data_IF_291140024060
#
_entry.id   IF_291140024060
#
_cell.length_a   1.000
_cell.length_b   1.000
_cell.length_c   1.000
_cell.angle_alpha   90.00
_cell.angle_beta   90.00
_cell.angle_gamma   90.00
#
_symmetry.space_group_name_H-M   'P 1'
#
loop_
_entity.id
_entity.type
_entity.pdbx_description
1 polymer ?
#
# COMPACT_ATOMS: atom_id res chain seq x y z
N UNK A 1 1.93 5.66 15.33
CA UNK A 1 1.15 5.09 16.38
C UNK A 1 2.00 3.81 16.57
N UNK A 2 1.42 3.05 17.46
CA UNK A 2 1.61 1.93 17.49
C UNK A 2 1.61 0.98 16.40
N UNK A 3 2.79 -0.07 16.11
CA UNK A 3 2.45 -1.37 15.38
C UNK A 3 2.23 -2.55 15.59
N UNK A 4 0.68 -2.57 15.24
CA UNK A 4 -0.12 -4.00 15.81
C UNK A 4 0.52 -5.38 15.36
N UNK A 5 0.80 -6.28 15.81
CA UNK A 5 0.69 -7.73 15.24
C UNK A 5 -0.02 -8.76 16.52
N UNK A 6 -0.46 -9.70 15.46
CA UNK A 6 -0.83 -10.96 15.49
C UNK A 6 -0.58 -11.97 15.36
N UNK A 7 -0.89 -13.31 15.66
CA UNK A 7 -0.66 -14.76 14.44
C UNK A 7 -1.84 -15.42 15.50
N UNK A 8 -1.48 -16.45 14.69
CA UNK A 8 -2.51 -17.58 15.03
C UNK A 8 -2.55 -18.59 13.79
N UNK A 9 -4.17 -19.57 14.25
CA UNK A 9 -4.49 -20.39 13.29
C UNK A 9 -5.67 -20.07 12.52
N UNK A 10 -6.12 -20.15 11.28
CA UNK A 10 -7.17 -19.97 10.43
C UNK A 10 -7.63 -21.38 10.20
N UNK A 11 -9.00 -21.99 9.80
CA UNK A 11 -9.55 -23.33 9.66
C UNK A 11 -9.70 -23.30 8.45
N UNK A 12 -9.99 -22.64 7.93
CA UNK A 12 -9.83 -21.85 6.14
C UNK A 12 -9.77 -21.10 5.86
N UNK A 13 -10.12 -20.37 4.50
CA UNK A 13 -9.96 -18.83 3.72
C UNK A 13 -10.94 -18.24 4.63
N UNK A 14 -12.21 -18.40 4.38
CA UNK A 14 -13.17 -17.89 5.08
C UNK A 14 -13.39 -17.39 6.60
N UNK A 15 -12.77 -18.15 7.71
CA UNK A 15 -12.56 -17.96 9.18
C UNK A 15 -11.37 -17.06 9.01
N UNK A 16 -10.19 -17.32 8.48
CA UNK A 16 -9.02 -16.05 7.77
C UNK A 16 -9.37 -15.32 7.36
N UNK A 17 -10.70 -14.94 6.80
CA UNK A 17 -11.28 -13.56 5.82
C UNK A 17 -11.86 -12.83 7.57
N UNK A 18 -12.52 -13.58 8.40
CA UNK A 18 -13.35 -13.24 9.36
C UNK A 18 -12.35 -12.15 10.24
N UNK A 19 -11.19 -13.10 10.84
CA UNK A 19 -10.14 -13.24 12.01
C UNK A 19 -9.57 -11.55 11.43
N UNK A 20 -9.09 -11.36 10.03
CA UNK A 20 -8.35 -10.46 9.62
C UNK A 20 -8.95 -9.26 9.47
N UNK A 21 -10.18 -8.85 9.13
CA UNK A 21 -11.24 -7.97 9.18
C UNK A 21 -11.32 -7.71 10.80
N UNK A 22 -11.47 -8.56 11.84
CA UNK A 22 -11.75 -8.40 13.30
C UNK A 22 -10.09 -8.03 13.62
N UNK A 23 -9.32 -8.34 13.31
CA UNK A 23 -7.74 -7.59 13.71
C UNK A 23 -7.76 -6.42 13.41
N UNK A 24 -8.23 -5.74 11.88
CA UNK A 24 -8.13 -4.71 11.44
C UNK A 24 -8.84 -3.66 12.03
N UNK A 25 -10.07 -3.81 12.15
CA UNK A 25 -10.88 -3.40 12.50
C UNK A 25 -10.77 -3.02 14.02
N UNK A 26 -10.81 -4.08 15.45
CA UNK A 26 -11.03 -3.65 16.18
C UNK A 26 -9.49 -3.64 16.75
N UNK A 27 -8.11 -3.90 16.51
CA UNK A 27 -7.06 -3.46 17.06
C UNK A 27 -6.28 -2.34 16.61
N UNK A 28 -6.40 -2.70 15.18
CA UNK A 28 -5.67 -1.38 14.30
C UNK A 28 -6.37 -0.18 13.96
N UNK A 29 -7.60 -0.15 14.31
CA UNK A 29 -8.23 0.86 13.98
C UNK A 29 -9.03 1.41 12.61
N UNK A 30 -8.82 0.60 11.61
CA UNK A 30 -9.26 0.22 10.70
C UNK A 30 -10.70 0.72 10.42
N UNK A 31 -11.36 1.02 9.67
CA UNK A 31 -13.20 1.17 9.51
C UNK A 31 -13.71 -0.48 8.50
N UNK A 32 -14.57 -0.96 8.74
CA UNK A 32 -14.93 -1.31 8.35
C UNK A 32 -16.44 -0.48 7.03
N UNK A 33 -16.02 -0.68 5.98
CA UNK A 33 -16.75 0.08 5.15
C UNK A 33 -17.84 -0.20 4.21
N UNK A 34 -17.64 -1.44 3.75
CA UNK A 34 -18.45 -2.01 3.62
C UNK A 34 -18.75 -3.51 3.88
N UNK A 35 -19.66 -4.26 3.84
CA UNK A 35 -19.67 -5.71 4.02
C UNK A 35 -20.60 -6.57 3.46
N UNK A 36 -19.54 -7.38 2.25
CA UNK A 36 -20.34 -8.39 1.33
C UNK A 36 -20.25 -9.93 1.48
N UNK A 37 -20.25 -9.84 3.59
CA UNK A 37 -20.12 -11.31 3.82
C UNK A 37 -21.47 -11.82 3.40
N UNK A 38 -22.64 -11.85 2.75
CA UNK A 38 -23.86 -12.16 2.50
C UNK A 38 -23.95 -12.58 1.26
N UNK A 39 -22.81 -12.33 0.24
CA UNK A 39 -22.60 -12.49 -1.05
C UNK A 39 -21.57 -13.83 -1.63
N UNK A 40 -22.49 -14.08 -2.63
CA UNK A 40 -21.45 -15.78 -3.45
C UNK A 40 -20.25 -15.58 -3.21
N UNK A 41 -19.51 -14.45 -3.26
CA UNK A 41 -18.03 -14.30 -2.81
C UNK A 41 -18.25 -13.46 -1.80
N UNK A 42 -18.23 -13.91 -0.41
CA UNK A 42 -17.79 -13.10 0.69
C UNK A 42 -16.73 -12.19 0.84
N UNK A 43 -16.93 -10.71 1.02
CA UNK A 43 -15.67 -9.94 0.72
C UNK A 43 -16.26 -8.79 1.94
N UNK A 44 -15.11 -8.05 2.57
CA UNK A 44 -15.13 -6.74 2.94
C UNK A 44 -14.18 -5.72 2.53
N UNK A 45 -15.05 -4.57 2.85
CA UNK A 45 -13.93 -3.73 2.24
C UNK A 45 -13.75 -2.77 3.59
N UNK A 46 -12.61 -2.05 3.89
CA UNK A 46 -11.89 -1.78 4.59
C UNK A 46 -11.34 -0.25 4.62
N UNK A 47 -11.36 0.33 5.27
CA UNK A 47 -10.71 1.80 5.04
C UNK A 47 -9.41 2.08 6.36
N UNK A 48 -8.84 2.34 6.19
CA UNK A 48 -7.83 3.53 6.77
C UNK A 48 -7.95 5.04 6.28
N UNK A 49 -7.63 5.99 7.30
CA UNK A 49 -7.30 7.55 6.57
C UNK A 49 -5.43 7.70 7.04
N UNK A 50 -4.66 6.65 6.86
CA UNK A 50 -3.40 6.34 7.35
C UNK A 50 -3.23 6.96 8.42
N UNK A 51 -1.99 7.31 9.23
CA UNK A 51 -1.58 7.39 10.21
C UNK A 51 -1.45 9.16 10.30
N UNK A 52 -1.43 9.48 9.18
CA UNK A 52 -1.28 10.89 8.49
C UNK A 52 -2.69 12.18 8.95
N UNK A 53 -3.82 11.01 8.73
CA UNK A 53 -5.02 11.17 8.77
C UNK A 53 -5.41 12.30 7.80
N UNK A 54 -4.61 12.05 6.19
CA UNK A 54 -4.66 12.91 5.21
C UNK A 54 -4.75 11.60 4.15
N UNK A 55 -5.16 10.21 4.10
CA UNK A 55 -4.90 9.60 3.45
C UNK A 55 -6.36 8.68 3.10
N UNK A 56 -6.72 8.07 2.29
CA UNK A 56 -8.01 7.61 2.26
C UNK A 56 -7.40 5.91 1.34
N UNK A 57 -6.99 5.19 2.34
CA UNK A 57 -6.71 3.79 2.07
C UNK A 57 -7.90 2.41 1.80
N UNK A 58 -8.29 2.17 1.00
CA UNK A 58 -9.49 1.67 0.64
C UNK A 58 -9.12 -0.24 -0.19
N UNK A 59 -9.37 -0.81 0.47
CA UNK A 59 -8.80 -2.40 0.61
C UNK A 59 -9.53 -3.09 0.35
N UNK A 60 -9.98 -4.04 -0.90
CA UNK A 60 -11.34 -5.19 -0.63
C UNK A 60 -10.55 -6.37 -0.49
N UNK A 61 -11.29 -7.21 0.20
CA UNK A 61 -10.56 -8.83 0.72
C UNK A 61 -11.58 -9.42 0.37
N UNK A 62 -11.42 -9.93 -0.60
CA UNK A 62 -12.18 -11.18 -1.19
C UNK A 62 -11.95 -12.55 -1.21
N UNK A 63 -12.84 -13.57 -0.27
CA UNK A 63 -13.34 -15.47 -0.40
C UNK A 63 -13.40 -15.03 -1.88
N UNK A 64 -13.33 -15.16 -2.88
CA UNK A 64 -13.49 -15.14 -4.33
C UNK A 64 -13.38 -17.06 -4.58
N UNK A 65 -14.38 -17.33 -5.44
CA UNK A 65 -14.92 -18.85 -6.25
C UNK A 65 -13.50 -19.67 -6.56
N UNK A 66 -12.21 -19.05 -6.30
CA UNK A 66 -11.16 -19.81 -6.43
C UNK A 66 -10.34 -19.92 -5.49
N UNK A 67 -10.41 -21.40 -5.04
CA UNK A 67 -9.70 -22.31 -3.43
C UNK A 67 -8.44 -21.69 -3.37
N UNK A 68 -8.71 -21.58 -2.22
CA UNK A 68 -7.00 -21.69 -1.31
C UNK A 68 -6.29 -20.05 -1.75
N UNK A 69 -7.87 -18.88 -1.37
CA UNK A 69 -6.77 -17.60 -1.77
C UNK A 69 -8.26 -16.91 -1.05
N UNK A 70 -7.51 -15.51 -0.80
CA UNK A 70 -8.13 -14.34 -0.30
C UNK A 70 -7.66 -13.31 -1.56
N UNK A 71 -8.10 -12.92 -2.74
CA UNK A 71 -8.44 -11.97 -3.41
C UNK A 71 -8.09 -10.27 -2.76
N UNK A 72 -7.23 -9.84 -2.97
CA UNK A 72 -6.76 -8.47 -2.82
C UNK A 72 -6.97 -7.59 -3.74
N UNK A 73 -7.68 -5.78 -3.25
CA UNK A 73 -7.74 -5.04 -4.52
C UNK A 73 -7.80 -3.85 -3.79
N UNK A 74 -6.83 -2.64 -4.21
CA UNK A 74 -6.86 -1.41 -3.80
C UNK A 74 -7.86 -0.38 -4.58
N UNK A 75 -8.55 0.66 -4.17
CA UNK A 75 -9.05 1.60 -5.17
C UNK A 75 -9.16 2.94 -4.88
N UNK A 76 -9.26 3.78 -5.14
CA UNK A 76 -9.10 5.34 -5.01
C UNK A 76 -10.59 5.33 -4.24
N UNK A 77 -11.11 5.16 -4.11
CA UNK A 77 -12.61 4.84 -3.51
C UNK A 77 -13.52 4.03 -3.16
N UNK A 78 -14.17 3.64 -2.30
CA UNK A 78 -15.43 2.03 -2.34
C UNK A 78 -16.82 3.03 -2.17
N UNK A 79 -17.83 2.83 -3.90
CA UNK A 79 -18.99 2.93 -3.43
C UNK A 79 -19.90 1.95 -2.49
N UNK A 80 -20.31 1.91 -1.66
CA UNK A 80 -20.80 1.51 -0.71
C UNK A 80 -22.13 0.66 -1.37
N UNK A 81 -22.76 2.16 -1.88
CA UNK A 81 -24.59 1.86 -2.66
C UNK A 81 -24.33 1.29 -3.93
N UNK A 82 -22.81 1.34 -4.46
CA UNK A 82 -23.04 0.65 -5.91
C UNK A 82 -21.95 -0.72 -5.42
N UNK A 83 -21.69 -1.19 -4.39
CA UNK A 83 -21.06 -2.17 -4.21
C UNK A 83 -19.31 -2.08 -4.93
N UNK A 84 -19.19 -1.22 -5.67
CA UNK A 84 -18.10 -1.19 -6.95
C UNK A 84 -17.00 -0.04 -6.21
N UNK A 85 -15.49 -0.51 -6.20
CA UNK A 85 -14.35 0.43 -6.33
C UNK A 85 -14.32 0.97 -7.66
N UNK A 86 -13.50 1.96 -7.34
CA UNK A 86 -13.23 3.07 -8.25
C UNK A 86 -11.91 2.96 -8.47
N UNK A 87 -11.41 2.77 -9.56
CA UNK A 87 -10.10 2.97 -10.27
C UNK A 87 -9.22 1.94 -9.64
N UNK A 88 -10.00 0.84 -9.35
CA UNK A 88 -9.34 -0.50 -8.76
C UNK A 88 -7.88 -0.79 -8.94
N UNK A 89 -6.72 -1.19 -7.90
CA UNK A 89 -5.64 -1.50 -8.42
C UNK A 89 -5.21 -3.14 -8.06
N UNK A 90 -5.13 -3.92 -8.88
CA UNK A 90 -5.22 -5.59 -8.63
C UNK A 90 -4.90 -6.68 -9.96
N UNK A 91 -4.48 -7.53 -9.79
CA UNK A 91 -4.42 -8.97 -10.70
C UNK A 91 -5.43 -9.96 -10.51
N UNK A 92 -5.95 -10.66 -11.32
CA UNK A 92 -6.78 -11.60 -10.97
C UNK A 92 -6.28 -12.61 -10.62
N UNK A 93 -4.85 -13.12 -11.19
CA UNK A 93 -4.24 -14.32 -10.57
C UNK A 93 -2.80 -14.19 -9.47
N UNK A 94 -2.39 -12.81 -9.48
CA UNK A 94 -1.61 -12.51 -8.31
C UNK A 94 -1.63 -11.72 -7.04
N UNK A 95 -2.47 -10.73 -7.21
CA UNK A 95 -2.65 -10.20 -6.11
C UNK A 95 -4.08 -10.87 -4.98
N UNK A 96 -3.83 -11.59 -4.23
CA UNK A 96 -3.74 -12.25 -3.09
C UNK A 96 -3.45 -12.85 -2.00
N UNK A 97 -4.10 -13.49 -0.81
CA UNK A 97 -3.42 -13.78 0.34
C UNK A 97 -3.42 -15.32 0.03
N UNK A 98 -2.41 -15.91 0.07
CA UNK A 98 -2.71 -17.38 -0.24
C UNK A 98 -3.11 -18.23 0.96
N UNK A 99 -3.98 -18.72 1.23
CA UNK A 99 -4.98 -19.67 2.15
C UNK A 99 -4.96 -21.44 1.60
N UNK A 100 -5.68 -21.83 2.17
CA UNK A 100 -5.93 -23.56 2.38
C UNK A 100 -7.08 -23.71 2.96
N UNK A 101 -8.14 -24.63 2.18
CA UNK A 101 -8.99 -24.74 2.43
C UNK A 101 -9.48 -26.05 2.96
N UNK A 102 -8.63 -26.98 2.45
CA UNK A 102 -9.00 -28.32 3.11
C UNK A 102 -7.95 -28.82 4.11
N UNK A 103 -7.11 -27.50 5.26
CA UNK A 103 -6.64 -27.91 6.55
C UNK A 103 -6.49 -26.37 7.12
N UNK A 104 -6.43 -26.44 8.40
CA UNK A 104 -6.17 -24.95 9.30
C UNK A 104 -4.65 -25.13 9.00
N UNK A 105 -4.51 -23.76 8.94
CA UNK A 105 -3.31 -22.80 8.62
C UNK A 105 -2.75 -22.07 9.50
N UNK A 106 -1.60 -21.91 9.60
CA UNK A 106 -0.87 -20.40 10.56
C UNK A 106 -1.10 -19.15 9.92
N UNK A 107 -0.84 -18.07 10.46
CA UNK A 107 -1.56 -16.79 9.95
C UNK A 107 -0.44 -16.01 11.29
N UNK A 108 0.23 -14.85 10.28
CA UNK A 108 0.90 -13.44 11.15
C UNK A 108 0.31 -12.46 10.22
N UNK A 109 -0.38 -11.00 11.30
CA UNK A 109 -1.07 -10.02 10.69
C UNK A 109 0.21 -9.31 11.49
N UNK A 110 0.55 -7.69 10.69
CA UNK A 110 1.67 -6.81 11.14
C UNK A 110 0.72 -5.64 10.46
N UNK A 111 0.55 -4.60 11.41
CA UNK A 111 -0.52 -3.73 11.00
C UNK A 111 -0.21 -2.34 11.32
N UNK A 112 -0.56 -0.99 11.43
CA UNK A 112 -0.57 0.31 11.31
C UNK A 112 -2.37 0.97 10.29
N UNK A 113 -2.27 2.26 10.45
CA UNK A 113 -3.26 2.94 9.72
C UNK A 113 -2.71 2.96 8.50
N UNK A 114 -1.14 2.73 8.20
CA UNK A 114 -1.05 3.17 6.80
C UNK A 114 -0.89 1.82 5.74
N UNK A 115 -0.53 0.40 6.78
CA UNK A 115 -0.33 -0.65 5.93
C UNK A 115 -0.89 -1.96 6.30
N UNK A 116 -0.86 -2.48 5.78
CA UNK A 116 -0.78 -4.71 6.96
C UNK A 116 0.27 -5.04 5.66
N UNK A 117 1.19 -5.77 6.64
CA UNK A 117 1.76 -6.90 6.07
C UNK A 117 1.05 -8.35 6.28
N UNK A 118 0.96 -9.75 5.69
CA UNK A 118 0.16 -10.60 5.85
C UNK A 118 1.06 -11.99 5.61
N UNK A 119 1.48 -12.87 6.52
CA UNK A 119 2.59 -13.89 6.22
C UNK A 119 1.15 -14.65 6.35
N UNK A 120 1.42 -15.96 5.80
CA UNK A 120 0.41 -17.23 5.46
C UNK A 120 1.29 -18.34 5.72
N UNK A 121 1.30 -19.52 6.39
CA UNK A 121 2.34 -20.85 6.38
C UNK A 121 1.22 -22.16 5.74
N UNK A 122 0.96 -22.06 4.47
CA UNK A 122 0.29 -23.35 4.02
C UNK A 122 0.89 -24.15 3.77
N UNK A 123 1.04 -25.60 4.45
CA UNK A 123 1.43 -26.81 4.92
C UNK A 123 3.13 -26.42 4.97
N UNK A 124 4.17 -26.42 3.97
CA UNK A 124 5.46 -25.83 4.89
C UNK A 124 6.12 -24.92 4.03
N UNK A 125 5.10 -23.71 3.09
CA UNK A 125 5.75 -22.73 2.93
C UNK A 125 5.21 -21.77 3.25
N UNK A 126 6.15 -20.56 3.54
CA UNK A 126 5.56 -19.39 4.13
C UNK A 126 5.40 -18.10 2.64
N UNK A 127 3.92 -17.33 2.59
CA UNK A 127 3.67 -16.44 1.86
C UNK A 127 3.52 -15.36 2.25
N UNK A 128 3.83 -14.30 1.71
CA UNK A 128 4.12 -12.95 2.17
C UNK A 128 2.88 -12.01 1.22
N UNK A 129 2.15 -10.94 1.69
CA UNK A 129 1.40 -10.12 1.27
C UNK A 129 1.44 -8.80 1.94
N UNK A 130 2.11 -7.92 1.60
CA UNK A 130 1.53 -6.77 1.48
C UNK A 130 0.81 -5.36 1.16
N UNK A 131 0.16 -4.63 1.63
CA UNK A 131 -1.13 -3.76 1.19
C UNK A 131 -1.22 -2.72 2.02
N UNK A 132 -1.77 -1.46 0.99
CA UNK A 132 -1.18 -0.19 1.76
C UNK A 132 -0.47 0.76 0.97
N UNK A 133 -0.16 1.62 2.08
CA UNK A 133 0.74 2.79 1.65
C UNK A 133 2.32 2.39 1.49
N UNK A 134 3.53 2.82 1.37
CA UNK A 134 4.89 2.90 1.42
C UNK A 134 5.23 3.96 1.91
N UNK A 135 6.52 3.62 2.60
CA UNK A 135 7.23 5.31 3.16
C UNK A 135 7.81 6.02 1.91
N UNK A 136 7.02 7.28 1.62
CA UNK A 136 7.58 7.77 0.11
C UNK A 136 9.00 8.48 0.28
N UNK A 137 9.21 8.68 -0.77
CA UNK A 137 10.15 8.77 -0.83
C UNK A 137 10.14 10.60 -0.91
N UNK A 138 9.18 11.12 -1.92
CA UNK A 138 8.90 12.30 -2.26
C UNK A 138 8.09 12.71 -1.07
N UNK A 139 7.88 13.85 -1.42
CA UNK A 139 6.60 14.37 0.10
C UNK A 139 5.27 14.29 -0.10
N UNK A 140 4.84 13.66 1.37
CA UNK A 140 3.55 13.87 1.81
C UNK A 140 2.11 14.65 2.16
N UNK A 141 2.99 16.04 2.05
CA UNK A 141 2.50 16.93 2.09
C UNK A 141 0.98 16.82 1.09
N UNK A 142 -0.12 17.80 1.71
CA UNK A 142 -1.53 17.72 1.06
C UNK A 142 -1.87 18.74 1.10
N UNK A 143 -2.51 19.64 0.04
CA UNK A 143 -3.04 20.33 0.17
C UNK A 143 -4.81 20.26 0.04
N UNK A 144 -6.21 21.20 0.07
CA UNK A 144 -7.43 20.53 -0.02
C UNK A 144 -8.09 21.43 -0.58
N UNK A 145 -8.54 21.36 -1.64
CA UNK A 145 -9.40 22.43 -2.78
C UNK A 145 -10.76 22.77 -1.58
N UNK A 146 -10.55 23.85 -1.68
CA UNK A 146 -12.22 24.72 -0.72
C UNK A 146 -13.05 25.03 -1.96
N UNK A 147 -13.06 24.86 -3.59
CA UNK A 147 -13.92 24.74 -3.84
C UNK A 147 -14.41 23.86 -5.39
N UNK A 148 -14.93 23.33 -5.84
CA UNK A 148 -14.57 22.26 -7.32
C UNK A 148 -14.20 23.24 -8.57
N UNK A 149 -13.73 22.50 -8.68
CA UNK A 149 -12.71 23.12 -10.40
C UNK A 149 -13.49 22.26 -11.06
N UNK A 150 -13.38 22.86 -12.11
CA UNK A 150 -13.73 22.83 -13.47
C UNK A 150 -12.96 21.90 -14.77
N UNK A 151 -12.54 21.33 -15.53
CA UNK A 151 -11.98 21.15 -16.69
C UNK A 151 -11.59 22.42 -17.27
N UNK A 152 -10.91 22.99 -17.87
CA UNK A 152 -9.96 24.64 -18.45
C UNK A 152 -8.50 24.35 -18.25
N UNK A 153 -8.39 25.36 -19.02
CA UNK A 153 -6.57 25.61 -19.07
C UNK A 153 -6.97 26.83 -17.84
N UNK A 154 -5.17 27.38 -17.01
CA UNK A 154 -5.52 28.11 -16.28
C UNK A 154 -6.42 27.99 -15.04
N UNK A 155 -6.94 27.04 -14.88
CA UNK A 155 -7.94 26.69 -13.83
C UNK A 155 -7.14 27.02 -12.40
N UNK A 156 -7.66 28.26 -11.99
CA UNK A 156 -7.39 28.75 -10.59
C UNK A 156 -8.48 28.16 -9.55
N UNK A 157 -7.66 27.39 -8.55
CA UNK A 157 -8.26 26.78 -7.70
C UNK A 157 -8.04 27.08 -6.17
N UNK A 158 -8.87 27.36 -5.76
CA UNK A 158 -8.54 27.58 -4.11
C UNK A 158 -8.33 26.61 -2.98
N UNK A 159 -7.46 26.28 -2.17
CA UNK A 159 -6.55 25.51 -1.75
C UNK A 159 -6.82 26.16 -0.04
N UNK A 160 -6.59 25.24 0.76
CA UNK A 160 -6.14 25.46 2.39
C UNK A 160 -4.68 26.05 2.68
N UNK A 161 -3.61 25.40 1.72
CA UNK A 161 -2.63 25.58 2.01
C UNK A 161 -1.96 25.34 0.33
N UNK A 162 -1.36 26.67 -0.02
CA UNK A 162 -0.79 26.77 -1.55
C UNK A 162 0.77 26.70 -0.94
N UNK A 163 1.67 27.14 0.18
CA UNK A 163 2.92 27.12 0.18
C UNK A 163 3.22 25.48 0.11
N UNK A 164 3.00 24.80 0.17
CA UNK A 164 3.78 22.93 -0.28
C UNK A 164 3.82 23.21 -1.72
N UNK A 165 3.22 23.83 -3.06
CA UNK A 165 3.48 24.20 -4.26
C UNK A 165 5.01 24.59 -4.25
N UNK A 166 5.34 24.42 -5.71
CA UNK A 166 6.53 24.91 -6.74
C UNK A 166 5.94 25.41 -7.70
N UNK A 167 5.83 26.51 -8.42
CA UNK A 167 5.16 26.92 -9.78
C UNK A 167 6.12 26.23 -10.96
N UNK A 168 5.69 25.43 -11.91
CA UNK A 168 6.15 24.73 -13.06
C UNK A 168 6.47 23.56 -12.45
N UNK A 169 5.92 23.07 -11.42
CA UNK A 169 6.41 21.39 -10.83
C UNK A 169 4.69 20.66 -11.25
N UNK A 170 4.84 19.32 -11.04
CA UNK A 170 4.00 19.09 -11.16
C UNK A 170 3.43 17.88 -10.03
N UNK A 171 2.47 17.56 -9.45
CA UNK A 171 1.87 17.12 -9.03
C UNK A 171 0.56 16.41 -9.08
N UNK A 172 0.33 15.67 -8.07
CA UNK A 172 -1.07 14.89 -8.42
C UNK A 172 -2.52 15.44 -7.67
N UNK A 173 -3.86 15.74 -8.53
CA UNK A 173 -4.89 16.20 -8.04
C UNK A 173 -5.92 14.43 -8.08
N UNK A 174 -6.48 14.43 -6.83
CA UNK A 174 -7.37 13.25 -6.87
C UNK A 174 -9.11 13.89 -6.21
N UNK A 175 -9.80 13.11 -6.06
CA UNK A 175 -11.39 13.21 -5.36
C UNK A 175 -11.88 11.91 -5.69
N UNK A 176 -12.82 11.06 -4.95
CA UNK A 176 -13.11 10.19 -4.84
C UNK A 176 -13.63 9.38 -6.35
N UNK A 177 -13.48 10.24 -7.32
CA UNK A 177 -14.01 9.79 -8.46
C UNK A 177 -12.75 9.86 -9.43
N UNK A 178 -12.08 10.47 -9.47
CA UNK A 178 -10.79 11.08 -9.95
C UNK A 178 -9.43 10.79 -9.55
N UNK A 179 -8.25 10.84 -11.14
CA UNK A 179 -7.10 11.35 -10.20
C UNK A 179 -5.96 12.06 -11.27
N UNK A 180 -5.50 12.59 -11.66
CA UNK A 180 -4.97 13.34 -12.71
C UNK A 180 -3.07 14.01 -12.22
N UNK A 181 -2.35 14.29 -13.01
CA UNK A 181 -1.02 14.98 -12.81
C UNK A 181 -1.76 16.39 -13.61
N UNK A 182 -1.46 17.58 -12.83
CA UNK A 182 -1.65 18.62 -13.40
C UNK A 182 -0.05 19.57 -13.00
N UNK A 183 0.08 20.27 -14.00
CA UNK A 183 1.19 21.57 -13.56
C UNK A 183 0.64 22.05 -12.62
N UNK A 184 0.89 22.83 -11.52
CA UNK A 184 0.94 24.56 -11.05
C UNK A 184 2.08 25.04 -12.01
N UNK A 185 1.09 26.25 -11.96
CA UNK A 185 1.83 27.59 -13.13
C UNK A 185 2.00 28.82 -12.40
N UNK A 186 1.17 28.98 -11.22
CA UNK A 186 1.11 29.95 -10.29
C UNK A 186 0.79 29.60 -9.14
N UNK A 187 1.27 29.97 -8.16
CA UNK A 187 0.76 30.29 -6.38
C UNK A 187 0.58 31.43 -6.02
N UNK A 188 -0.62 31.58 -5.33
CA UNK A 188 -0.92 32.86 -4.25
C UNK A 188 -1.49 32.64 -2.56
N UNK A 189 -0.09 32.67 -2.36
CA UNK A 189 -0.57 32.75 -0.40
C UNK A 189 -0.68 33.58 0.50
N UNK A 190 -0.85 35.28 -0.65
CA UNK A 190 -1.28 36.21 0.22
C UNK A 190 -2.65 36.65 0.31
N UNK A 191 -3.63 35.78 -0.97
CA UNK A 191 -4.71 35.49 -1.00
C UNK A 191 -4.99 34.62 0.44
N UNK A 192 -6.84 34.97 0.93
CA UNK A 192 -7.42 34.12 1.59
C UNK A 192 -8.95 33.56 1.13
N UNK A 193 -8.81 31.94 0.74
CA UNK A 193 -8.46 31.28 0.60
C UNK A 193 -7.08 31.13 -0.23
N UNK A 194 -5.97 30.71 -0.23
CA UNK A 194 -4.84 30.30 -1.20
C UNK A 194 -5.37 30.23 -2.39
N UNK A 195 -4.68 30.27 -3.98
CA UNK A 195 -4.71 29.58 -4.46
C UNK A 195 -3.84 29.22 -5.65
N UNK A 196 -3.93 28.24 -5.94
CA UNK A 196 -2.96 27.91 -7.04
C UNK A 196 -3.51 27.60 -8.50
N UNK A 197 -3.02 28.08 -9.56
CA UNK A 197 -3.14 28.05 -11.17
C UNK A 197 -3.01 26.45 -11.56
N UNK A 198 -3.57 25.76 -12.06
CA UNK A 198 -3.28 24.72 -13.07
C UNK A 198 -3.67 25.09 -14.23
N UNK A 199 -2.23 24.22 -14.77
CA UNK A 199 -1.87 24.83 -16.64
C UNK A 199 -2.99 24.11 -17.48
N UNK A 200 -3.93 22.84 -17.28
CA UNK A 200 -4.68 22.13 -17.37
C UNK A 200 -5.32 21.15 -17.13
N UNK A 201 -6.19 21.15 -16.66
CA UNK A 201 -7.34 20.38 -15.81
C UNK A 201 -8.10 19.40 -16.70
N UNK A 202 -8.22 18.37 -16.81
CA UNK A 202 -9.12 17.03 -17.54
C UNK A 202 -10.10 17.12 -16.41
N UNK A 203 -9.99 16.75 -15.76
CA UNK A 203 -11.74 16.06 -14.82
C UNK A 203 -11.96 17.06 -14.33
N UNK A 204 -12.92 16.92 -13.92
CA UNK A 204 -13.80 17.87 -12.92
C UNK A 204 -13.14 17.13 -11.28
N UNK A 205 -13.12 17.88 -10.61
CA UNK A 205 -13.12 18.08 -8.86
C UNK A 205 -14.08 18.53 -8.03
N UNK A 206 -14.69 17.54 -7.06
CA UNK A 206 -15.36 18.33 -5.90
C UNK A 206 -14.46 19.19 -5.18
N UNK A 207 -15.00 19.73 -4.35
CA UNK A 207 -14.64 20.82 -3.20
C UNK A 207 -13.83 19.64 -2.23
N UNK A 208 -12.99 19.65 -1.71
CA UNK A 208 -12.19 18.83 -0.73
C UNK A 208 -11.18 17.43 -1.48
N UNK A 209 -11.14 18.06 -2.84
CA UNK A 209 -10.38 17.52 -3.43
C UNK A 209 -8.18 17.28 -2.93
N UNK A 210 -8.33 16.80 -3.36
CA UNK A 210 -6.62 16.32 -2.34
C UNK A 210 -5.69 16.82 -4.08
N UNK A 211 -4.67 17.73 -3.11
CA UNK A 211 -3.56 18.00 -4.37
C UNK A 211 -2.11 17.85 -3.64
N UNK A 212 -1.14 17.15 -3.95
CA UNK A 212 0.45 16.80 -3.48
C UNK A 212 1.25 16.42 -4.33
N UNK A 213 2.60 15.76 -4.02
CA UNK A 213 3.30 15.32 -4.63
C UNK A 213 3.46 14.19 -5.25
N UNK A 214 2.73 12.84 -4.24
CA UNK A 214 2.41 11.18 -4.11
C UNK A 214 1.19 11.48 -3.09
N UNK A 215 0.30 11.78 -3.66
CA UNK A 215 -1.05 11.28 -2.66
C UNK A 215 -1.29 9.81 -2.82
N UNK A 216 -1.41 9.17 -2.14
CA UNK A 216 -1.98 7.57 -1.61
C UNK A 216 -1.08 6.45 -2.85
N UNK A 217 -0.08 6.32 -2.08
CA UNK A 217 0.95 5.28 -3.02
C UNK A 217 0.57 3.73 -2.20
N UNK A 218 -0.75 3.58 -2.66
CA UNK A 218 -1.58 2.59 -1.92
C UNK A 218 -0.91 1.41 -2.99
N UNK A 219 -0.11 0.50 -2.65
CA UNK A 219 0.51 -0.62 -3.63
C UNK A 219 -0.53 -2.37 -2.69
N UNK A 220 -0.89 -2.67 -4.16
CA UNK A 220 -1.44 -4.44 -3.37
C UNK A 220 -0.23 -5.20 -3.66
N UNK A 221 0.09 -6.14 -2.97
CA UNK A 221 1.27 -7.26 -3.24
C UNK A 221 0.91 -8.38 -3.78
N UNK A 222 1.69 -8.32 -4.54
CA UNK A 222 1.74 -10.23 -4.86
C UNK A 222 1.56 -11.19 -3.67
N UNK A 223 0.78 -12.37 -3.85
CA UNK A 223 0.71 -13.17 -3.05
C UNK A 223 2.04 -13.79 -2.21
N UNK A 224 3.34 -13.60 -3.08
CA UNK A 224 4.86 -13.88 -2.39
C UNK A 224 5.38 -12.21 -2.41
N UNK A 225 4.48 -10.95 -2.40
CA UNK A 225 5.57 -9.95 -2.14
C UNK A 225 6.52 -10.05 -0.83
N UNK A 226 7.47 -9.11 -0.93
CA UNK A 226 7.91 -8.18 -1.63
C UNK A 226 8.07 -8.56 -3.58
N UNK A 227 8.19 -9.62 -4.28
CA UNK A 227 9.00 -9.66 -5.21
C UNK A 227 8.31 -8.52 -6.62
N UNK A 228 6.72 -8.54 -6.36
CA UNK A 228 6.16 -7.24 -7.00
C UNK A 228 4.91 -6.97 -6.65
N UNK A 229 4.25 -6.18 -7.02
CA UNK A 229 2.88 -4.98 -6.70
C UNK A 229 2.36 -4.50 -7.61
N UNK A 230 1.03 -4.13 -7.59
CA UNK A 230 0.18 -3.28 -8.38
C UNK A 230 -0.39 -1.86 -7.23
N UNK A 231 0.27 -0.67 -8.02
CA UNK A 231 -0.04 0.91 -7.10
C UNK A 231 -1.05 1.13 -8.02
N UNK A 232 -2.01 1.71 -7.15
CA UNK A 232 -3.48 2.07 -7.35
C UNK A 232 -3.02 3.68 -8.26
N UNK A 233 -1.95 4.73 -7.92
CA UNK A 233 -1.91 5.78 -8.81
C UNK A 233 -0.18 5.95 -9.55
N UNK A 234 -0.53 6.22 -11.08
CA UNK A 234 0.75 6.33 -11.65
C UNK A 234 1.23 7.81 -11.66
N UNK A 235 2.56 7.85 -11.66
CA UNK A 235 2.86 9.11 -11.83
C UNK A 235 2.57 10.31 -12.41
N UNK A 236 1.48 9.93 -13.77
CA UNK A 236 1.32 10.53 -15.07
C UNK A 236 -0.37 10.97 -15.23
N UNK A 237 -1.03 10.48 -13.66
CA UNK A 237 -2.66 10.39 -14.01
C UNK A 237 -3.02 9.65 -14.31
N UNK A 238 -2.71 8.36 -14.85
CA UNK A 238 -3.40 6.82 -15.42
C UNK A 238 -4.13 6.41 -14.85
N UNK A 239 -5.45 5.84 -15.48
CA UNK A 239 -6.37 5.71 -15.20
C UNK A 239 -6.99 3.89 -15.32
N UNK A 240 -5.75 3.14 -16.08
CA UNK A 240 -6.25 1.82 -15.59
C UNK A 240 -6.57 1.21 -14.37
N UNK A 241 -7.93 -0.22 -15.00
CA UNK A 241 -8.41 -1.16 -13.76
C UNK A 241 -7.44 -2.34 -13.33
N UNK A 242 -6.17 -1.90 -13.76
CA UNK A 242 -5.31 -3.10 -13.06
C UNK A 242 -3.91 -2.61 -12.13
N UNK A 243 -4.10 -1.56 -12.67
CA UNK A 243 -2.93 -0.73 -11.26
C UNK A 243 -1.62 -0.67 -12.11
N UNK A 244 -0.73 -0.30 -11.96
CA UNK A 244 0.81 -0.12 -12.49
C UNK A 244 1.46 -0.91 -11.66
N UNK A 245 1.89 -2.21 -12.42
CA UNK A 245 2.82 -2.93 -11.98
C UNK A 245 3.89 -2.45 -11.58
N UNK A 246 4.54 -2.75 -10.56
CA UNK A 246 6.30 -2.49 -10.06
C UNK A 246 6.93 -3.63 -9.45
N UNK A 247 8.01 -3.36 -8.71
CA UNK A 247 8.38 -4.66 -8.07
C UNK A 247 9.14 -4.12 -6.43
N UNK A 248 8.90 -4.62 -5.25
CA UNK A 248 9.88 -4.29 -4.95
C UNK A 248 11.51 -5.20 -4.52
N UNK A 249 12.65 -4.85 -4.31
CA UNK A 249 13.66 -5.24 -4.25
C UNK A 249 14.36 -4.54 -3.19
N UNK A 250 15.13 -5.31 -2.13
CA UNK A 250 16.38 -4.95 -1.19
C UNK A 250 17.60 -4.12 -2.42
N UNK A 251 18.02 -2.91 -1.90
CA UNK A 251 18.94 -2.05 -2.84
C UNK A 251 19.80 -2.98 -3.39
N UNK A 252 19.83 -3.22 -4.67
CA UNK A 252 20.20 -4.33 -5.81
C UNK A 252 21.44 -5.22 -4.84
N UNK A 253 20.64 -6.44 -4.82
CA UNK A 253 21.21 -7.52 -4.33
C UNK A 253 22.54 -8.61 -5.29
N UNK A 254 23.58 -7.54 -4.67
CA UNK A 254 25.20 -7.33 -4.69
C UNK A 254 25.54 -6.89 -3.16
N UNK A 255 24.96 -6.19 -2.50
CA UNK A 255 25.65 -5.78 -1.16
C UNK A 255 25.48 -7.17 -0.13
N UNK A 256 24.90 -8.23 -0.68
CA UNK A 256 24.51 -9.30 0.31
C UNK A 256 26.15 -9.72 0.48
N UNK A 257 26.76 -10.13 -0.91
CA UNK A 257 27.62 -10.62 -1.21
C UNK A 257 29.05 -9.80 -1.50
N UNK A 258 29.23 -8.59 -1.15
CA UNK A 258 29.74 -7.45 -0.65
C UNK A 258 29.89 -7.44 0.82
N UNK A 259 29.00 -7.62 1.37
CA UNK A 259 28.89 -7.62 3.30
C UNK A 259 28.80 -8.91 3.30
N UNK A 260 29.70 -9.41 3.00
CA UNK A 260 30.05 -10.91 4.22
C UNK A 260 29.69 -11.50 5.43
N UNK A 261 28.35 -11.77 5.44
CA UNK A 261 27.87 -12.01 7.27
C UNK A 261 29.02 -12.76 8.11
N UNK A 262 29.48 -13.92 6.86
CA UNK A 262 30.56 -14.79 7.80
C UNK A 262 31.86 -13.83 7.88
N UNK A 263 32.48 -12.57 7.38
CA UNK A 263 33.81 -11.44 8.12
C UNK A 263 32.90 -10.49 8.96
N UNK A 264 31.78 -10.52 9.71
CA UNK A 264 31.19 -10.07 10.16
C UNK A 264 30.34 -10.47 11.39
N UNK A 265 31.07 -12.20 12.17
CA UNK A 265 30.88 -12.89 12.91
C UNK A 265 29.89 -12.07 14.08
N UNK A 266 28.42 -12.71 13.84
CA UNK A 266 27.59 -11.86 14.55
C UNK A 266 26.46 -10.76 14.63
N UNK A 267 26.84 -10.11 13.55
CA UNK A 267 26.03 -8.74 13.24
C UNK A 267 25.12 -9.75 11.97
N UNK A 268 23.10 -9.22 12.17
CA UNK A 268 22.30 -9.31 11.00
C UNK A 268 22.63 -8.04 10.76
N UNK A 269 22.56 -7.83 9.45
CA UNK A 269 22.20 -6.75 8.37
C UNK A 269 20.80 -6.89 7.85
N UNK A 270 20.41 -5.31 8.35
CA UNK A 270 18.68 -5.35 7.78
C UNK A 270 18.55 -4.07 6.28
N UNK A 271 18.05 -4.68 5.49
CA UNK A 271 17.89 -3.23 4.36
C UNK A 271 16.22 -3.33 3.92
N UNK A 272 16.09 -1.83 3.80
CA UNK A 272 14.75 -1.81 3.63
C UNK A 272 14.29 -2.39 1.96
N UNK A 273 12.82 -3.21 2.35
CA UNK A 273 12.57 -3.55 0.63
C UNK A 273 12.00 -2.05 0.07
N UNK A 274 12.99 -1.65 -1.19
CA UNK A 274 12.59 -0.66 -1.97
C UNK A 274 11.83 -0.77 -2.98
N UNK A 275 10.87 -0.41 -2.87
CA UNK A 275 9.39 -0.25 -3.85
C UNK A 275 9.89 0.62 -5.01
N UNK A 276 9.54 0.24 -6.33
CA UNK A 276 9.81 0.91 -7.66
C UNK A 276 9.00 0.45 -9.11
N UNK A 277 8.11 1.87 -9.63
CA UNK A 277 7.77 1.31 -10.55
C UNK A 277 8.63 0.86 -11.19
N UNK A 278 8.61 -0.21 -12.37
CA UNK A 278 9.38 -1.02 -13.18
C UNK A 278 8.78 -1.21 -14.68
N UNK A 279 9.02 -0.44 -15.96
CA UNK A 279 8.69 -0.84 -16.82
C UNK A 279 9.71 -0.51 -17.76
N UNK A 280 9.86 -1.50 -18.98
CA UNK A 280 10.63 -1.31 -20.31
C UNK A 280 11.27 0.19 -20.33
N UNK A 281 10.14 0.95 -20.52
CA UNK A 281 10.28 2.44 -20.82
C UNK A 281 10.64 3.35 -19.83
N UNK A 282 10.13 3.06 -18.15
CA UNK A 282 10.60 3.56 -17.20
C UNK A 282 10.83 3.19 -16.02
N UNK A 283 11.58 3.78 -15.23
CA UNK A 283 11.49 3.46 -13.76
C UNK A 283 11.69 4.45 -12.62
N UNK A 284 11.13 4.69 -11.65
CA UNK A 284 11.11 5.30 -10.57
C UNK A 284 11.05 4.76 -9.27
N UNK A 285 11.66 5.05 -8.39
CA UNK A 285 12.00 5.08 -7.01
C UNK A 285 11.05 5.95 -6.31
N UNK A 286 10.04 4.58 -5.60
CA UNK A 286 8.53 4.84 -5.03
C UNK A 286 8.88 5.36 -3.55
N UNK A 287 9.65 4.67 -2.80
CA UNK A 287 9.32 4.47 -1.30
C UNK A 287 10.42 3.22 -1.18
N UNK A 288 10.21 3.06 0.10
CA UNK A 288 10.20 1.80 0.73
C UNK A 288 8.87 0.93 1.95
N UNK A 289 8.83 -0.41 1.33
CA UNK A 289 7.90 -0.73 2.71
C UNK A 289 7.94 -0.44 3.88
N UNK A 290 6.81 -0.42 4.41
CA UNK A 290 7.15 0.33 5.87
C UNK A 290 7.36 -1.24 6.49
N UNK A 291 8.09 -0.74 7.81
CA UNK A 291 8.72 -2.33 8.69
C UNK A 291 9.07 -3.58 8.21
N UNK A 292 9.47 -3.61 6.65
CA UNK A 292 9.44 -4.53 5.99
C UNK A 292 10.71 -4.73 5.79
N UNK A 293 11.97 -5.50 5.75
CA UNK A 293 13.03 -5.72 5.85
C UNK A 293 13.71 -6.92 4.66
N UNK A 294 15.21 -6.60 4.16
CA UNK A 294 15.32 -7.90 3.91
C UNK A 294 16.70 -8.37 4.86
N UNK A 295 16.96 -9.84 4.84
CA UNK A 295 17.81 -10.61 5.70
C UNK A 295 19.14 -10.94 4.65
N UNK A 296 20.00 -10.79 5.38
CA UNK A 296 20.87 -11.74 4.43
C UNK A 296 21.08 -13.18 4.59
N UNK A 297 20.92 -14.32 4.13
CA UNK A 297 20.72 -15.81 4.14
C UNK A 297 21.68 -16.52 5.60
N UNK A 298 21.12 -17.23 6.13
CA UNK A 298 21.46 -17.95 6.79
C UNK A 298 21.82 -17.80 8.62
N UNK A 299 21.70 -16.68 8.70
CA UNK A 299 21.04 -16.43 10.46
C UNK A 299 19.68 -16.85 11.12
N UNK A 300 19.07 -17.30 10.58
CA UNK A 300 18.02 -17.04 11.49
C UNK A 300 16.88 -18.51 10.91
N UNK A 301 16.09 -19.37 11.61
CA UNK A 301 14.65 -20.03 11.06
C UNK A 301 14.08 -19.12 10.87
N UNK A 302 12.46 -19.43 10.33
CA UNK A 302 11.64 -18.94 10.12
C UNK A 302 10.93 -18.94 11.14
N UNK A 303 9.76 -17.37 12.02
CA UNK A 303 9.23 -17.64 12.64
C UNK A 303 10.39 -17.18 14.43
N UNK A 304 11.57 -17.14 13.89
CA UNK A 304 12.60 -16.73 15.14
C UNK A 304 12.66 -15.04 14.79
N UNK A 305 12.65 -14.67 16.21
CA UNK A 305 12.87 -13.51 16.79
C UNK A 305 14.09 -12.81 16.69
N UNK A 306 14.23 -11.80 16.09
CA UNK A 306 15.98 -10.86 16.40
C UNK A 306 15.26 -10.08 16.87
N UNK A 307 16.56 -9.41 17.85
CA UNK A 307 16.64 -8.16 18.51
C UNK A 307 17.77 -7.36 18.49
N UNK A 308 17.58 -6.18 17.67
CA UNK A 308 18.52 -5.70 16.48
C UNK A 308 18.44 -3.98 17.24
N UNK A 309 19.10 -3.05 17.90
CA UNK A 309 19.25 -2.14 18.40
C UNK A 309 18.18 -1.38 19.01
N UNK A 310 17.64 -2.53 19.73
CA UNK A 310 16.66 -2.23 20.75
C UNK A 310 14.99 -2.26 20.02
N UNK A 311 14.95 -2.65 18.96
CA UNK A 311 13.89 -3.15 18.40
C UNK A 311 13.81 -4.40 18.32
N UNK A 312 12.70 -5.57 18.06
CA UNK A 312 12.55 -6.83 18.04
C UNK A 312 11.94 -6.65 16.26
N UNK A 313 12.45 -8.11 15.76
CA UNK A 313 11.75 -8.34 14.46
C UNK A 313 11.29 -9.83 14.42
N UNK A 314 10.50 -9.91 13.89
CA UNK A 314 9.63 -11.48 13.20
C UNK A 314 10.39 -11.73 11.75
N UNK A 315 11.29 -12.70 11.62
CA UNK A 315 11.86 -13.61 10.90
C UNK A 315 10.95 -14.37 9.89
N UNK A 316 10.70 -14.27 8.30
CA UNK A 316 10.42 -15.24 7.72
C UNK A 316 11.07 -16.05 6.18
N UNK A 317 10.96 -17.08 5.99
CA UNK A 317 11.43 -16.99 4.57
C UNK A 317 10.02 -17.56 3.46
N UNK A 318 10.29 -16.02 2.77
CA UNK A 318 9.03 -16.06 2.02
C UNK A 318 9.26 -17.00 0.59
N UNK A 319 8.05 -17.43 0.00
CA UNK A 319 8.49 -18.46 -1.05
C UNK A 319 8.82 -17.24 -2.22
N UNK A 320 9.49 -17.56 -3.25
CA UNK A 320 10.19 -16.61 -4.20
C UNK A 320 11.08 -15.21 -3.67
N UNK A 321 10.78 -14.91 -2.56
CA UNK A 321 10.53 -13.45 -1.75
C UNK A 321 12.41 -13.22 -1.18
N UNK A 322 13.29 -14.48 -0.88
CA UNK A 322 14.00 -15.00 -0.08
C UNK A 322 13.71 -14.25 1.76
N UNK A 323 14.63 -14.26 2.71
CA UNK A 323 14.31 -14.26 3.75
C UNK A 323 13.37 -12.95 3.89
N UNK A 324 12.58 -12.63 4.73
CA UNK A 324 12.22 -10.90 5.24
C UNK A 324 12.34 -10.90 6.79
N UNK A 325 12.37 -9.81 7.36
CA UNK A 325 12.12 -9.44 8.77
C UNK A 325 11.07 -8.33 8.92
N UNK A 326 10.10 -8.54 9.89
CA UNK A 326 9.14 -7.59 9.87
C UNK A 326 9.30 -6.98 11.34
N UNK A 327 9.51 -5.85 11.88
CA UNK A 327 9.42 -5.02 12.94
C UNK A 327 7.85 -5.81 13.92
N UNK A 328 8.43 -5.69 15.43
CA UNK A 328 7.21 -6.36 16.17
C UNK A 328 6.91 -5.00 17.12
#
# INVERSE_FOLDING_TARGET
MAYHSTTGTADNSADFLVKLKDFLTTVVGWTLHDDGSAQADPYYVLKSSGESGAEDVYLQFVDDSNADRIAVRGCLYWNAAAHAGVKEAYHNSYTYVRTVDASPFLYWLFADLDHLFIVTKVVTTYYGHYSGLIKRFWSGAVAITQAAAAPGSDVVVQVNDASIFTANSYYLIKDDAEIERVQVTAIDTASTPNTVTLANLVNTYATGAKIGEDLQPVIVGWYQMPGSFYALNRFDGWASSTGQSGSCAAAHGNFHTAANPDQRYGLVTMFPWLAAHTSSTYKELRGELIEVYAIGSGAADSEDVLDLGGTTYKIFNLSGSAWCAVKE
#
